data_IF_922569375255
#
_entry.id   IF_922569375255
#
_cell.length_a   1.000
_cell.length_b   1.000
_cell.length_c   1.000
_cell.angle_alpha   90.00
_cell.angle_beta   90.00
_cell.angle_gamma   90.00
#
_symmetry.space_group_name_H-M   'P 1'
#
loop_
_entity.id
_entity.type
_entity.pdbx_description
1 polymer ?
#
# COMPACT_ATOMS: atom_id res chain seq x y z
N UNK A 1 -59.01 16.14 11.41
CA UNK A 1 -57.75 15.67 12.19
C UNK A 1 -56.30 15.36 11.67
N UNK A 2 -56.05 16.50 10.82
CA UNK A 2 -55.45 15.71 9.54
C UNK A 2 -54.00 16.80 9.23
N UNK A 3 -53.93 18.09 10.38
CA UNK A 3 -52.71 18.85 10.19
C UNK A 3 -51.77 18.41 11.30
N UNK A 4 -52.25 17.66 12.64
CA UNK A 4 -51.53 17.06 13.35
C UNK A 4 -50.72 15.61 13.17
N UNK A 5 -51.58 14.85 11.71
CA UNK A 5 -50.48 13.91 11.47
C UNK A 5 -49.06 14.51 10.29
N UNK A 6 -49.81 15.83 9.45
CA UNK A 6 -48.74 16.00 9.00
C UNK A 6 -47.81 16.91 9.43
N UNK A 7 -47.90 16.72 10.66
CA UNK A 7 -46.98 18.13 11.61
C UNK A 7 -46.06 16.57 12.53
N UNK A 8 -46.61 15.40 12.75
CA UNK A 8 -46.71 14.52 12.86
C UNK A 8 -44.57 13.65 11.54
N UNK A 9 -45.38 13.71 10.73
CA UNK A 9 -44.92 13.55 9.54
C UNK A 9 -43.47 13.59 9.30
N UNK A 10 -43.30 15.17 9.38
CA UNK A 10 -42.49 16.43 9.14
C UNK A 10 -41.32 16.39 10.46
N UNK A 11 -42.06 15.91 11.86
CA UNK A 11 -41.24 15.97 12.97
C UNK A 11 -40.22 14.21 13.26
N UNK A 12 -41.05 13.44 12.15
CA UNK A 12 -40.33 11.81 11.36
C UNK A 12 -39.49 12.23 10.93
N UNK A 13 -39.31 13.35 10.19
CA UNK A 13 -38.66 13.41 8.93
C UNK A 13 -36.61 14.04 9.47
N UNK A 14 -37.48 15.00 10.35
CA UNK A 14 -36.03 15.79 10.88
C UNK A 14 -35.61 14.80 11.79
N UNK A 15 -35.88 13.59 12.60
CA UNK A 15 -35.34 12.47 13.72
C UNK A 15 -34.66 11.89 13.36
N UNK A 16 -33.93 11.67 12.12
CA UNK A 16 -33.65 10.23 11.43
C UNK A 16 -32.03 11.16 11.03
N UNK A 17 -31.83 12.58 10.72
CA UNK A 17 -30.46 12.99 10.48
C UNK A 17 -29.76 13.22 11.72
N UNK A 18 -29.84 12.67 12.76
CA UNK A 18 -28.87 12.29 13.61
C UNK A 18 -27.41 12.05 13.49
N UNK A 19 -26.72 12.98 12.83
CA UNK A 19 -24.92 12.62 12.84
C UNK A 19 -24.20 11.98 12.90
N UNK A 20 -25.01 10.82 11.99
CA UNK A 20 -23.84 9.58 11.63
C UNK A 20 -22.32 10.11 11.09
N UNK A 21 -21.45 9.60 11.03
CA UNK A 21 -20.40 9.84 10.37
C UNK A 21 -20.20 8.36 9.34
N UNK A 22 -20.35 8.47 8.36
CA UNK A 22 -20.41 7.54 6.92
C UNK A 22 -19.18 6.85 7.42
N UNK A 23 -18.62 5.65 7.01
CA UNK A 23 -17.68 5.00 6.78
C UNK A 23 -16.90 5.16 5.97
N UNK A 24 -15.46 5.24 6.04
CA UNK A 24 -14.65 5.04 4.48
C UNK A 24 -14.84 4.21 3.67
N UNK A 25 -14.87 3.91 1.86
CA UNK A 25 -15.18 3.15 1.54
C UNK A 25 -13.83 2.82 0.51
N UNK A 26 -13.94 1.76 -0.66
CA UNK A 26 -12.87 1.32 -1.41
C UNK A 26 -11.42 1.45 -0.99
N UNK A 27 -10.78 1.24 0.34
CA UNK A 27 -9.51 1.64 0.59
C UNK A 27 -8.41 -0.03 -0.12
N UNK A 28 -7.73 1.12 -0.59
CA UNK A 28 -6.88 0.12 -1.88
C UNK A 28 -5.24 0.47 -1.14
N UNK A 29 -4.26 -0.22 -1.35
CA UNK A 29 -2.78 0.28 -1.14
C UNK A 29 -2.21 -0.63 -2.66
N UNK A 30 -1.86 0.98 -3.06
CA UNK A 30 -1.31 1.12 -4.26
C UNK A 30 0.58 0.47 -3.79
N UNK A 31 1.31 -0.52 -4.22
CA UNK A 31 2.62 -0.99 -4.06
C UNK A 31 3.13 -0.71 -5.20
N UNK A 32 4.27 0.05 -5.26
CA UNK A 32 5.56 -0.01 -6.26
C UNK A 32 6.90 0.31 -5.29
N UNK A 33 7.86 -0.55 -5.87
CA UNK A 33 9.34 -0.94 -5.39
C UNK A 33 9.26 -0.46 -3.68
N UNK A 34 8.34 -1.35 -2.94
CA UNK A 34 8.12 -0.71 -1.74
C UNK A 34 7.22 0.38 -1.18
N UNK A 35 6.93 1.15 -2.11
CA UNK A 35 5.96 2.51 -1.24
C UNK A 35 5.04 2.17 -1.28
N UNK A 36 4.59 2.22 -0.37
CA UNK A 36 2.77 1.86 0.27
C UNK A 36 2.10 2.73 0.15
N UNK A 37 0.65 3.08 -0.77
CA UNK A 37 0.22 4.43 -0.76
C UNK A 37 -1.24 3.67 -0.45
N UNK A 38 -1.65 4.19 0.74
CA UNK A 38 -3.30 4.08 1.18
C UNK A 38 -4.22 4.72 0.62
N UNK A 39 -4.83 4.61 -0.10
CA UNK A 39 -6.05 5.68 -0.54
C UNK A 39 -7.60 5.11 -0.43
N UNK A 40 -8.25 6.43 -0.43
CA UNK A 40 -9.59 5.74 -0.14
C UNK A 40 -10.92 6.80 -0.39
N UNK A 41 -11.82 6.27 -0.73
CA UNK A 41 -13.09 7.21 -0.36
C UNK A 41 -13.74 7.74 0.78
N UNK A 42 -14.76 8.62 0.37
CA UNK A 42 -15.43 9.59 1.64
C UNK A 42 -16.38 8.43 1.30
N UNK A 43 -17.17 8.39 2.75
CA UNK A 43 -18.99 6.88 2.55
C UNK A 43 -19.84 8.08 1.40
N UNK A 44 -20.65 7.04 1.02
CA UNK A 44 -21.57 8.08 0.60
C UNK A 44 -22.50 8.98 1.71
N UNK A 45 -22.91 10.26 1.17
CA UNK A 45 -23.07 11.29 2.19
C UNK A 45 -22.34 11.81 3.08
N UNK A 46 -21.53 11.85 3.24
CA UNK A 46 -20.44 12.21 3.99
C UNK A 46 -20.61 14.07 3.81
N UNK A 47 -20.67 14.34 4.62
CA UNK A 47 -20.64 16.26 4.79
C UNK A 47 -19.18 16.43 4.41
N UNK A 48 -19.37 17.72 4.47
CA UNK A 48 -17.88 18.34 3.83
C UNK A 48 -16.77 18.68 5.23
N UNK A 49 -15.76 18.72 4.99
CA UNK A 49 -14.77 19.00 5.87
C UNK A 49 -14.21 17.76 7.05
N UNK A 50 -15.12 16.50 6.50
CA UNK A 50 -14.10 15.65 7.53
C UNK A 50 -12.85 15.45 7.47
N UNK A 51 -12.38 14.78 8.48
CA UNK A 51 -10.84 14.21 8.75
C UNK A 51 -10.82 12.92 8.73
N UNK A 52 -9.81 12.04 8.45
CA UNK A 52 -9.47 10.93 8.66
C UNK A 52 -8.50 10.30 9.18
N UNK A 53 -8.28 9.37 10.35
CA UNK A 53 -7.44 8.53 11.09
C UNK A 53 -6.59 7.75 10.08
N UNK A 54 -5.66 7.11 10.00
CA UNK A 54 -5.62 5.84 10.13
C UNK A 54 -4.62 5.43 10.89
N UNK A 55 -5.04 3.80 11.38
CA UNK A 55 -3.88 3.13 12.62
C UNK A 55 -3.56 1.80 11.88
N UNK A 56 -2.86 1.37 12.10
CA UNK A 56 -1.92 -0.10 11.76
C UNK A 56 -1.77 -0.89 13.09
N UNK A 57 -1.92 -2.39 12.59
CA UNK A 57 -0.68 -3.36 13.19
C UNK A 57 -0.10 -4.40 12.53
N UNK A 58 0.71 -4.92 13.59
CA UNK A 58 0.86 -6.07 12.71
C UNK A 58 0.82 -7.14 14.34
N UNK A 59 0.72 -8.61 13.75
CA UNK A 59 0.32 -9.64 15.01
C UNK A 59 1.45 -9.33 16.52
N UNK A 60 2.74 -8.90 16.07
CA UNK A 60 3.47 -8.55 17.23
C UNK A 60 3.29 -7.46 18.38
N UNK A 61 2.39 -6.85 17.44
CA UNK A 61 2.28 -4.99 18.61
C UNK A 61 0.85 -5.15 18.51
N UNK A 62 0.28 -4.40 19.04
CA UNK A 62 -0.89 -3.54 19.12
C UNK A 62 -1.03 -2.63 18.13
N UNK A 63 -2.74 -1.78 17.90
CA UNK A 63 -3.04 -1.05 16.81
C UNK A 63 -2.30 0.49 17.49
N UNK A 64 -1.45 0.87 16.60
CA UNK A 64 -1.05 2.19 16.07
C UNK A 64 -1.16 3.46 15.28
N UNK A 65 -1.37 4.23 15.60
CA UNK A 65 -1.47 5.69 14.57
C UNK A 65 -0.69 5.85 13.61
N UNK A 66 -0.67 5.99 12.24
CA UNK A 66 0.08 6.65 11.62
C UNK A 66 0.61 8.32 11.61
N UNK A 67 1.22 8.27 12.36
CA UNK A 67 1.98 10.24 12.78
C UNK A 67 1.65 11.26 11.80
N UNK A 68 1.79 11.18 10.55
CA UNK A 68 1.46 11.47 9.56
C UNK A 68 0.21 11.57 8.92
N UNK A 69 -0.81 10.74 9.75
CA UNK A 69 -2.70 10.32 9.03
C UNK A 69 -3.02 10.28 10.20
N UNK A 70 -2.47 11.30 11.18
CA UNK A 70 -3.78 11.28 12.41
C UNK A 70 -4.91 11.93 11.78
N UNK A 71 -5.06 12.83 10.86
CA UNK A 71 -6.01 14.21 10.68
C UNK A 71 -5.91 14.67 9.32
N UNK A 72 -6.08 13.27 8.34
CA UNK A 72 -6.50 13.48 6.56
C UNK A 72 -7.53 14.16 6.24
N UNK A 73 -7.30 15.18 5.19
CA UNK A 73 -8.71 16.08 4.79
C UNK A 73 -8.43 15.35 3.39
N UNK A 74 -7.57 16.04 2.53
CA UNK A 74 -7.54 16.00 1.06
C UNK A 74 -6.27 16.33 0.38
N UNK A 75 -5.37 15.57 -0.31
CA UNK A 75 -6.09 14.80 -0.68
C UNK A 75 -6.33 13.12 -0.04
N UNK A 76 -7.20 11.65 0.06
CA UNK A 76 -7.27 10.94 0.86
C UNK A 76 -6.48 9.91 0.46
N UNK A 77 -5.17 10.55 1.03
CA UNK A 77 -4.29 9.26 0.97
C UNK A 77 -2.76 9.25 2.31
N UNK A 78 -2.64 8.20 2.76
CA UNK A 78 -1.93 7.79 3.60
C UNK A 78 -0.45 7.23 3.17
N UNK A 79 0.81 7.52 3.62
CA UNK A 79 1.74 7.02 3.20
C UNK A 79 2.24 6.20 4.40
N UNK A 80 2.48 4.61 3.97
CA UNK A 80 2.92 3.37 4.88
C UNK A 80 4.27 2.86 4.62
N UNK A 81 4.73 3.77 3.73
CA UNK A 81 6.20 2.92 3.56
C UNK A 81 7.46 2.72 4.77
N UNK A 82 6.92 3.90 6.19
CA UNK A 82 7.77 3.56 6.91
C UNK A 82 7.13 2.96 8.21
N UNK A 83 5.93 2.79 7.94
CA UNK A 83 5.19 1.48 9.50
C UNK A 83 4.90 0.35 8.86
N UNK A 84 5.34 0.17 7.58
CA UNK A 84 5.55 -1.33 6.55
C UNK A 84 6.66 -1.65 6.27
N UNK A 85 7.60 -1.32 7.49
CA UNK A 85 9.13 -1.97 7.39
C UNK A 85 9.13 -2.82 7.09
N UNK A 86 8.72 -4.24 7.82
CA UNK A 86 8.96 -5.20 8.47
C UNK A 86 8.54 -6.20 6.68
N UNK A 87 9.00 -6.34 5.80
CA UNK A 87 8.23 -6.95 4.55
C UNK A 87 8.02 -8.30 4.82
N UNK A 88 7.93 -9.33 5.52
CA UNK A 88 7.06 -10.26 5.51
C UNK A 88 6.78 -10.97 6.46
N UNK A 89 5.73 -9.96 7.34
CA UNK A 89 4.70 -9.99 8.12
C UNK A 89 3.41 -9.45 7.59
N UNK A 90 2.56 -9.58 8.25
CA UNK A 90 1.02 -9.49 7.89
C UNK A 90 0.57 -8.09 8.46
N UNK A 91 0.44 -6.88 7.85
CA UNK A 91 -0.41 -6.06 8.74
C UNK A 91 -1.83 -5.47 8.19
N UNK A 92 -2.37 -5.01 9.62
CA UNK A 92 -3.68 -4.77 8.80
C UNK A 92 -4.11 -3.34 9.41
N UNK A 93 -4.96 -2.66 8.09
CA UNK A 93 -5.01 -1.43 8.51
C UNK A 93 -6.51 -0.81 8.60
N UNK A 94 -6.55 0.17 9.40
CA UNK A 94 -7.94 0.82 9.43
C UNK A 94 -7.74 1.99 9.18
N UNK A 95 -9.19 2.66 8.42
CA UNK A 95 -9.45 4.23 8.39
C UNK A 95 -10.80 4.69 9.07
N UNK A 96 -10.39 5.35 9.66
CA UNK A 96 -11.92 5.82 10.33
C UNK A 96 -11.75 7.48 10.35
N UNK A 97 -13.16 7.57 9.49
CA UNK A 97 -13.54 9.26 9.36
C UNK A 97 -14.38 9.54 10.74
N UNK A 98 -13.70 11.44 10.91
CA UNK A 98 -13.70 12.08 12.53
C UNK A 98 -14.30 13.14 11.62
N UNK A 99 -15.30 13.39 12.81
CA UNK A 99 -16.20 14.98 12.18
C UNK A 99 -16.13 15.74 13.69
N UNK A 100 -15.65 16.33 14.53
CA UNK A 100 -15.49 17.00 15.53
C UNK A 100 -15.11 15.74 16.77
N UNK A 101 -16.39 15.49 17.23
CA UNK A 101 -16.63 14.57 18.62
C UNK A 101 -16.88 13.37 18.08
N UNK A 102 -17.53 12.87 16.46
CA UNK A 102 -18.11 11.98 15.98
C UNK A 102 -16.90 11.27 15.30
N UNK A 103 -17.35 9.38 15.27
CA UNK A 103 -16.35 8.74 14.11
C UNK A 103 -17.34 8.04 13.70
N UNK A 104 -16.73 7.27 12.52
CA UNK A 104 -17.48 6.30 11.64
C UNK A 104 -17.07 5.28 12.53
N UNK A 105 -17.24 4.04 11.91
CA UNK A 105 -17.30 2.57 12.37
C UNK A 105 -15.71 2.94 11.04
N UNK A 106 -14.99 2.11 11.75
CA UNK A 106 -14.00 1.73 11.18
C UNK A 106 -13.94 1.18 9.59
N UNK A 107 -13.28 1.32 8.69
CA UNK A 107 -12.85 0.53 7.55
C UNK A 107 -11.63 -0.02 7.04
N UNK A 108 -12.18 -1.59 7.02
CA UNK A 108 -10.60 -2.49 7.16
C UNK A 108 -10.43 -2.30 6.08
N UNK A 109 -9.17 -2.06 5.23
CA UNK A 109 -8.35 -3.22 4.14
C UNK A 109 -8.06 -4.20 4.56
N UNK A 110 -7.91 -5.58 3.29
CA UNK A 110 -7.50 -6.53 3.62
C UNK A 110 -5.96 -6.57 4.07
N UNK A 111 -6.06 -8.04 4.99
CA UNK A 111 -4.52 -8.24 5.04
C UNK A 111 -3.33 -7.49 4.12
N UNK A 112 -2.38 -7.14 4.50
CA UNK A 112 -1.54 -6.68 3.73
C UNK A 112 0.35 -7.60 3.90
N UNK A 113 1.10 -7.94 3.08
CA UNK A 113 2.52 -8.69 3.24
C UNK A 113 3.11 -7.65 2.07
N UNK A 114 3.94 -6.77 2.89
CA UNK A 114 4.47 -6.16 1.73
C UNK A 114 5.76 -6.69 0.41
N UNK A 115 6.01 -8.12 0.68
CA UNK A 115 7.24 -9.02 0.05
C UNK A 115 6.02 -9.70 -0.84
N UNK A 116 5.04 -10.19 -0.75
CA UNK A 116 4.17 -10.71 -1.49
C UNK A 116 3.07 -9.97 -1.96
N UNK A 117 2.42 -8.70 -1.84
CA UNK A 117 1.74 -8.08 -2.39
C UNK A 117 1.69 -6.78 -2.95
N UNK A 118 3.03 -6.49 -3.38
CA UNK A 118 4.06 -5.56 -3.75
C UNK A 118 4.37 -6.26 -5.43
N UNK A 119 3.98 -5.07 -6.31
CA UNK A 119 4.36 -6.00 -7.64
C UNK A 119 6.08 -5.34 -7.72
N UNK A 120 7.06 -6.65 -7.85
CA UNK A 120 8.63 -6.60 -7.80
C UNK A 120 8.73 -6.54 -8.85
N UNK A 121 9.49 -5.23 -9.15
CA UNK A 121 10.35 -5.31 -10.40
C UNK A 121 11.73 -5.79 -10.22
N UNK A 122 12.41 -6.37 -11.62
CA UNK A 122 13.78 -6.63 -11.24
C UNK A 122 14.80 -5.70 -11.11
N UNK A 123 16.02 -6.15 -10.14
CA UNK A 123 16.43 -4.80 -9.97
C UNK A 123 17.57 -4.44 -10.97
N UNK A 124 17.96 -3.17 -10.81
CA UNK A 124 18.75 -2.57 -11.78
C UNK A 124 19.72 -3.56 -11.89
N UNK A 125 20.39 -3.57 -13.52
CA UNK A 125 21.86 -4.41 -13.70
C UNK A 125 22.73 -3.29 -14.14
N UNK A 126 23.82 -4.10 -14.23
CA UNK A 126 24.98 -3.66 -14.71
C UNK A 126 25.85 -4.47 -15.26
N UNK A 127 26.06 -4.57 -16.77
CA UNK A 127 27.29 -5.51 -17.27
C UNK A 127 28.73 -4.84 -17.38
N UNK A 128 29.46 -5.47 -17.47
CA UNK A 128 31.04 -4.93 -17.14
C UNK A 128 31.86 -6.11 -18.02
N UNK A 129 32.76 -5.35 -18.62
CA UNK A 129 34.07 -6.55 -19.33
C UNK A 129 34.99 -7.18 -18.52
N UNK A 130 34.85 -8.20 -18.74
CA UNK A 130 35.74 -9.27 -17.66
C UNK A 130 36.47 -10.10 -18.39
N UNK A 131 37.33 -9.30 -19.11
CA UNK A 131 38.41 -10.64 -19.69
C UNK A 131 37.47 -10.72 -21.25
N UNK A 132 37.81 -12.40 -20.98
CA UNK A 132 36.83 -13.30 -22.11
C UNK A 132 35.93 -13.82 -22.04
N UNK A 133 34.72 -12.69 -20.84
CA UNK A 133 33.69 -12.51 -20.06
C UNK A 133 33.03 -11.71 -19.96
N UNK A 134 31.77 -11.57 -19.62
CA UNK A 134 30.93 -10.54 -19.06
C UNK A 134 30.50 -10.63 -17.64
N UNK A 135 30.61 -9.66 -16.76
CA UNK A 135 30.17 -9.70 -15.33
C UNK A 135 29.22 -9.08 -15.58
N UNK A 136 28.18 -9.51 -14.36
CA UNK A 136 26.55 -9.10 -14.37
C UNK A 136 26.33 -8.84 -12.72
N UNK A 137 26.45 -7.57 -12.55
CA UNK A 137 25.49 -7.80 -11.14
C UNK A 137 24.50 -7.23 -11.12
N UNK A 138 23.80 -7.53 -10.18
CA UNK A 138 22.26 -6.94 -10.00
C UNK A 138 22.29 -5.89 -8.23
N UNK A 139 22.23 -5.26 -8.62
CA UNK A 139 22.28 -3.60 -7.58
C UNK A 139 20.85 -3.84 -6.83
N UNK A 140 20.42 -3.83 -5.62
CA UNK A 140 19.00 -3.54 -4.96
C UNK A 140 19.24 -1.98 -5.21
N UNK A 141 17.11 -1.47 -5.68
CA UNK A 141 17.20 -0.07 -5.61
C UNK A 141 17.17 0.79 -4.28
N UNK A 142 17.81 -0.17 -3.24
CA UNK A 142 18.28 0.97 -2.11
C UNK A 142 18.50 -0.36 -1.24
N UNK A 143 19.12 0.15 0.19
CA UNK A 143 20.10 -0.35 1.54
C UNK A 143 18.27 -1.21 1.93
N UNK A 144 17.32 -0.54 2.31
CA UNK A 144 16.60 -1.72 2.99
C UNK A 144 15.77 -2.24 2.09
N UNK A 145 16.04 -2.79 0.82
CA UNK A 145 15.50 -3.78 -0.02
C UNK A 145 16.68 -4.56 -0.37
N UNK A 146 18.18 -4.72 -0.18
CA UNK A 146 19.06 -5.43 -0.24
C UNK A 146 18.89 -6.83 0.22
N UNK A 147 18.49 -7.24 1.62
CA UNK A 147 18.15 -8.49 2.18
C UNK A 147 16.91 -9.37 1.52
N UNK A 148 15.91 -8.39 1.09
CA UNK A 148 14.62 -9.10 0.08
C UNK A 148 14.84 -9.48 -1.16
N UNK A 149 15.90 -8.50 -1.66
CA UNK A 149 16.27 -8.64 -3.38
C UNK A 149 17.18 -9.93 -3.28
N UNK A 150 18.20 -10.16 -2.62
CA UNK A 150 18.90 -11.47 -2.63
C UNK A 150 18.32 -12.72 -2.11
N UNK A 151 17.32 -12.82 -1.84
CA UNK A 151 16.34 -13.73 -1.55
C UNK A 151 15.43 -14.18 -2.66
N UNK A 152 15.61 -13.64 -3.92
CA UNK A 152 14.87 -13.94 -5.20
C UNK A 152 15.94 -14.52 -6.16
N UNK A 153 15.67 -15.65 -6.91
CA UNK A 153 16.36 -16.07 -7.64
C UNK A 153 16.45 -15.52 -9.04
N UNK A 154 17.57 -14.93 -9.28
CA UNK A 154 17.52 -14.27 -10.87
C UNK A 154 17.90 -15.04 -12.34
N UNK A 155 16.90 -15.07 -13.43
CA UNK A 155 17.15 -15.85 -14.41
C UNK A 155 17.50 -15.33 -15.62
N UNK A 156 19.28 -14.76 -15.66
CA UNK A 156 19.54 -14.09 -17.05
C UNK A 156 19.56 -14.66 -18.45
N UNK A 157 19.20 -13.91 -19.02
CA UNK A 157 19.14 -14.90 -20.86
C UNK A 157 20.00 -13.45 -21.54
N UNK A 158 20.81 -14.45 -22.31
CA UNK A 158 22.03 -13.27 -23.01
C UNK A 158 21.59 -13.42 -24.13
N UNK A 159 21.31 -12.57 -25.28
CA UNK A 159 20.94 -12.46 -26.60
C UNK A 159 22.07 -12.21 -27.65
N UNK A 160 21.91 -12.67 -28.85
CA UNK A 160 23.07 -12.05 -29.84
C UNK A 160 22.31 -11.09 -30.61
N UNK A 161 22.62 -10.28 -31.49
CA UNK A 161 22.15 -9.63 -32.12
C UNK A 161 20.71 -10.00 -33.30
N UNK A 162 21.51 -11.59 -33.56
CA UNK A 162 21.05 -11.94 -34.27
C UNK A 162 19.12 -12.67 -33.49
N UNK A 163 19.23 -12.62 -32.45
CA UNK A 163 18.10 -12.89 -31.63
C UNK A 163 18.45 -14.38 -30.52
N UNK A 164 19.40 -15.03 -31.02
CA UNK A 164 19.73 -16.46 -30.59
C UNK A 164 20.73 -16.23 -29.03
N UNK A 165 19.60 -17.10 -27.96
CA UNK A 165 20.48 -16.98 -26.98
C UNK A 165 21.64 -17.80 -27.43
N UNK A 166 22.51 -17.23 -26.62
CA UNK A 166 24.36 -17.35 -26.35
C UNK A 166 24.61 -18.17 -25.32
N UNK A 167 24.11 -17.65 -24.03
CA UNK A 167 24.04 -17.99 -22.41
C UNK A 167 22.75 -17.58 -22.02
N UNK A 168 22.71 -18.49 -20.88
CA UNK A 168 21.83 -18.65 -19.74
C UNK A 168 22.41 -18.44 -18.87
N UNK A 169 22.33 -18.07 -17.64
CA UNK A 169 22.73 -18.29 -16.15
C UNK A 169 21.62 -17.63 -14.61
N UNK A 170 21.72 -18.23 -13.70
CA UNK A 170 20.72 -18.11 -12.57
C UNK A 170 21.88 -17.83 -11.38
N UNK A 171 21.31 -16.70 -10.83
CA UNK A 171 22.94 -16.28 -9.70
C UNK A 171 21.46 -15.07 -9.14
N UNK A 172 22.19 -15.13 -7.50
CA UNK A 172 21.40 -14.11 -6.37
C UNK A 172 21.54 -12.82 -6.52
N UNK A 173 22.77 -12.61 -6.74
CA UNK A 173 23.05 -11.38 -7.02
C UNK A 173 24.43 -10.92 -7.77
N UNK A 174 25.52 -11.98 -8.52
CA UNK A 174 26.72 -11.78 -9.59
C UNK A 174 26.63 -12.86 -9.62
N UNK A 175 27.13 -12.72 -11.17
CA UNK A 175 27.22 -13.61 -12.23
C UNK A 175 28.74 -13.41 -13.45
N UNK A 176 29.33 -14.61 -13.82
CA UNK A 176 30.28 -13.97 -14.75
C UNK A 176 29.79 -14.79 -15.55
N UNK A 177 29.40 -14.35 -17.08
CA UNK A 177 29.11 -15.23 -18.01
C UNK A 177 30.61 -15.10 -19.03
N UNK A 178 30.78 -16.39 -19.14
CA UNK A 178 31.67 -16.82 -20.43
C UNK A 178 30.71 -17.02 -21.70
N UNK A 179 31.62 -16.14 -22.43
CA UNK A 179 31.00 -15.60 -23.79
C UNK A 179 31.45 -16.74 -24.84
#
# INVERSE_FOLDING_TARGET
MDHVYTLLMLIVSCSVFCGHVPAPINLKIESRHFIHLLTWQAGPGSPSGLQYRVIFRNYKNDWKTVDNCTAVRFPLLCNLTDVLSDLEITYYINVTAVSGNKTSTPSSHPPFIPVSDTELEPPPLQVLPCNLSLCVHLHSPSERLETVYKKFTYQLNVTSNQGHTVGSAVSNICMTLII
#
